data_IF_018676651543
#
_entry.id   IF_018676651543
#
_cell.length_a   1.000
_cell.length_b   1.000
_cell.length_c   1.000
_cell.angle_alpha   90.00
_cell.angle_beta   90.00
_cell.angle_gamma   90.00
#
_symmetry.space_group_name_H-M   'P 1'
#
loop_
_entity.id
_entity.type
_entity.pdbx_description
1 polymer ?
#
# COMPACT_ATOMS: atom_id res chain seq x y z
N UNK A 1 -4.90 -21.79 -19.77
CA UNK A 1 -3.95 -20.95 -19.22
C UNK A 1 -2.11 -21.55 -19.27
N UNK A 2 -1.37 -20.67 -19.41
CA UNK A 2 -0.16 -20.82 -19.42
C UNK A 2 0.15 -20.65 -18.15
N UNK A 3 0.98 -21.74 -17.18
CA UNK A 3 0.97 -21.35 -15.82
C UNK A 3 2.22 -20.29 -15.74
N UNK A 4 2.49 -19.22 -14.63
CA UNK A 4 3.45 -18.48 -14.60
C UNK A 4 5.15 -19.27 -14.17
N UNK A 5 5.93 -19.24 -14.21
CA UNK A 5 6.93 -19.41 -13.92
C UNK A 5 7.02 -18.55 -12.61
N UNK A 6 7.06 -19.12 -11.72
CA UNK A 6 6.75 -18.87 -9.91
C UNK A 6 8.42 -17.66 -9.70
N UNK A 7 9.59 -18.09 -10.55
CA UNK A 7 10.60 -17.13 -10.13
C UNK A 7 10.54 -16.11 -11.11
N UNK A 8 9.96 -16.10 -11.75
CA UNK A 8 9.87 -14.85 -12.63
C UNK A 8 8.58 -14.34 -12.00
N UNK A 9 7.90 -14.43 -11.61
CA UNK A 9 6.44 -13.58 -10.77
C UNK A 9 6.66 -13.09 -9.63
N UNK A 10 7.91 -13.44 -8.63
CA UNK A 10 7.97 -13.23 -7.48
C UNK A 10 9.90 -12.28 -7.33
N UNK A 11 10.41 -12.59 -8.86
CA UNK A 11 11.28 -11.86 -8.84
C UNK A 11 11.47 -10.79 -10.00
N UNK A 12 10.44 -9.40 -9.61
CA UNK A 12 10.45 -8.62 -9.86
C UNK A 12 10.52 -7.36 -8.99
N UNK A 13 11.42 -6.04 -8.81
CA UNK A 13 11.16 -5.22 -8.51
C UNK A 13 10.35 -3.84 -8.73
N UNK A 14 9.85 -4.06 -9.84
CA UNK A 14 8.38 -2.81 -10.44
C UNK A 14 7.58 -3.10 -10.19
N UNK A 15 7.12 -4.40 -9.31
CA UNK A 15 5.21 -5.31 -9.01
C UNK A 15 5.33 -5.99 -10.12
N UNK A 16 4.17 -7.16 -9.89
CA UNK A 16 3.95 -7.71 -10.81
C UNK A 16 3.67 -7.50 -12.09
N UNK A 17 3.92 -8.25 -13.11
CA UNK A 17 3.52 -7.92 -14.53
C UNK A 17 1.73 -7.93 -14.78
N UNK A 18 1.61 -6.79 -15.91
CA UNK A 18 -0.32 -7.14 -16.11
C UNK A 18 -0.48 -8.46 -16.69
N UNK A 19 0.36 -9.15 -17.48
CA UNK A 19 -0.09 -10.08 -18.30
C UNK A 19 0.23 -11.08 -17.14
N UNK A 20 0.80 -11.13 -15.77
CA UNK A 20 0.90 -11.99 -14.96
C UNK A 20 -0.25 -12.23 -13.99
N UNK A 21 -0.57 -10.62 -13.64
CA UNK A 21 -1.72 -10.38 -12.77
C UNK A 21 -3.14 -11.15 -13.32
N UNK A 22 -3.55 -10.47 -14.84
CA UNK A 22 -4.80 -11.09 -15.56
C UNK A 22 -4.30 -12.30 -15.23
N UNK A 23 -3.47 -13.17 -15.32
CA UNK A 23 -3.10 -14.56 -15.84
C UNK A 23 -3.41 -15.65 -14.34
N UNK A 24 -3.17 -14.57 -12.84
CA UNK A 24 -3.62 -14.39 -11.52
C UNK A 24 -5.32 -14.58 -11.78
N UNK A 25 -5.85 -13.36 -12.01
CA UNK A 25 -7.13 -12.63 -11.84
C UNK A 25 -8.60 -14.22 -12.42
N UNK A 26 -7.70 -14.34 -13.52
CA UNK A 26 -8.17 -15.18 -14.26
C UNK A 26 -8.68 -16.45 -13.75
N UNK A 27 -7.92 -17.45 -13.42
CA UNK A 27 -7.84 -18.35 -11.95
C UNK A 27 -8.42 -18.40 -11.31
N UNK A 28 -8.18 -17.16 -10.20
CA UNK A 28 -8.83 -17.08 -9.13
C UNK A 28 -10.63 -16.74 -8.97
N UNK A 29 -10.53 -15.86 -10.12
CA UNK A 29 -12.29 -15.34 -10.47
C UNK A 29 -12.93 -16.63 -10.65
N UNK A 30 -13.07 -18.06 -10.97
CA UNK A 30 -13.09 -18.69 -11.47
C UNK A 30 -14.27 -19.21 -10.14
N UNK A 31 -13.87 -19.43 -9.11
CA UNK A 31 -14.59 -19.38 -7.72
C UNK A 31 -15.71 -18.30 -7.60
N UNK A 32 -16.10 -17.14 -8.18
CA UNK A 32 -16.81 -16.56 -7.99
C UNK A 32 -16.88 -16.01 -6.36
N UNK A 33 -15.82 -16.00 -5.52
CA UNK A 33 -15.53 -15.04 -4.50
C UNK A 33 -14.86 -13.94 -4.54
N UNK A 34 -15.39 -13.02 -3.70
CA UNK A 34 -15.00 -12.04 -3.50
C UNK A 34 -13.20 -11.75 -3.25
N UNK A 35 -12.43 -10.83 -4.06
CA UNK A 35 -11.09 -10.11 -4.23
C UNK A 35 -10.90 -9.39 -3.12
N UNK A 36 -9.53 -9.68 -2.57
CA UNK A 36 -8.77 -8.78 -1.72
C UNK A 36 -7.58 -7.59 -2.66
N UNK A 37 -7.83 -6.51 -3.44
CA UNK A 37 -7.13 -5.87 -4.25
C UNK A 37 -5.69 -5.23 -3.07
N UNK A 38 -4.42 -5.89 -2.93
CA UNK A 38 -3.75 -4.96 -2.42
C UNK A 38 -2.55 -3.83 -3.22
N UNK A 39 -3.39 -2.08 -2.99
CA UNK A 39 -2.35 -1.44 -3.93
C UNK A 39 -1.73 -0.68 -3.36
N UNK A 40 -0.53 0.02 -3.49
CA UNK A 40 0.17 1.12 -3.06
C UNK A 40 1.83 0.80 -3.11
N UNK A 41 2.37 1.06 -2.10
CA UNK A 41 3.71 0.98 -2.60
C UNK A 41 4.91 0.16 -1.77
N UNK A 42 5.82 0.12 -1.91
CA UNK A 42 6.93 -1.14 -0.69
C UNK A 42 6.04 -1.65 0.60
N UNK A 43 5.30 -0.79 1.17
CA UNK A 43 4.68 -1.37 2.17
C UNK A 43 3.68 -2.68 2.27
N UNK A 44 3.12 -3.16 1.01
CA UNK A 44 2.51 -3.87 0.25
C UNK A 44 3.06 -4.77 -0.65
N UNK A 45 4.49 -4.60 -1.30
CA UNK A 45 4.55 -5.15 -2.33
C UNK A 45 5.66 -6.63 -1.67
N UNK A 46 6.09 -7.17 -2.70
CA UNK A 46 6.35 -8.29 -2.17
C UNK A 46 7.94 -8.73 -2.16
N UNK A 47 8.45 -7.74 -1.51
CA UNK A 47 10.07 -7.18 -1.46
C UNK A 47 10.68 -8.14 -2.11
N UNK A 48 11.17 -8.21 -3.26
CA UNK A 48 12.06 -9.47 -3.97
C UNK A 48 13.25 -9.87 -3.65
N UNK A 49 13.70 -8.33 -2.87
CA UNK A 49 15.94 -8.42 -2.10
C UNK A 49 15.62 -8.22 -0.72
N UNK A 50 14.23 -8.88 0.35
CA UNK A 50 14.61 -8.91 1.32
C UNK A 50 15.03 -10.36 1.94
N UNK A 51 14.33 -11.43 1.53
CA UNK A 51 14.22 -12.75 1.95
C UNK A 51 13.66 -13.80 1.16
N UNK A 52 14.27 -14.80 0.29
CA UNK A 52 13.74 -15.78 -0.35
C UNK A 52 13.21 -16.92 0.38
N UNK A 53 12.40 -16.61 1.42
CA UNK A 53 11.23 -17.93 1.66
C UNK A 53 10.47 -18.27 1.21
N UNK A 54 10.19 -19.08 0.86
CA UNK A 54 8.69 -19.83 0.17
C UNK A 54 8.44 -21.14 0.58
N UNK A 55 6.86 -20.86 0.46
CA UNK A 55 6.27 -22.01 0.62
C UNK A 55 5.70 -22.43 -0.10
N UNK A 56 4.42 -23.87 -0.21
CA UNK A 56 3.59 -24.49 -1.17
C UNK A 56 2.57 -23.04 -1.87
N UNK A 57 2.20 -22.61 -2.43
CA UNK A 57 1.41 -21.60 -3.19
C UNK A 57 -0.27 -22.28 -2.73
N UNK A 58 -0.73 -21.12 -2.13
CA UNK A 58 -2.17 -21.38 -1.80
C UNK A 58 -3.38 -20.36 -2.18
N UNK A 59 -4.57 -20.95 -1.73
CA UNK A 59 -5.88 -20.17 -1.99
C UNK A 59 -6.10 -19.31 -3.69
N UNK A 60 -5.49 -20.78 -4.06
CA UNK A 60 -5.81 -20.54 -5.69
C UNK A 60 -4.41 -20.73 -6.96
N UNK A 61 -3.11 -19.84 -6.32
CA UNK A 61 -1.80 -19.93 -6.43
C UNK A 61 -0.97 -20.95 -6.94
N UNK A 62 -1.51 -21.96 -6.12
CA UNK A 62 -0.90 -23.39 -6.65
C UNK A 62 -1.79 -23.67 -8.30
N UNK A 63 -2.57 -23.29 -8.34
CA UNK A 63 -3.15 -24.04 -9.98
C UNK A 63 -2.17 -22.91 -11.05
N UNK A 64 -2.07 -21.36 -10.55
CA UNK A 64 -0.94 -20.46 -11.45
C UNK A 64 0.07 -20.75 -11.48
N UNK A 65 0.57 -20.54 -10.25
CA UNK A 65 2.02 -20.33 -10.48
C UNK A 65 2.77 -21.72 -11.07
N UNK A 66 4.17 -21.78 -11.38
CA UNK A 66 5.00 -23.38 -11.81
C UNK A 66 6.42 -22.69 -11.16
N UNK A 67 7.10 -23.51 -10.38
CA UNK A 67 6.58 -24.49 -9.50
C UNK A 67 5.38 -23.99 -8.33
N UNK A 68 4.56 -24.63 -7.65
CA UNK A 68 3.50 -23.98 -6.95
C UNK A 68 3.93 -23.46 -5.36
N UNK A 69 4.79 -23.05 -5.82
CA UNK A 69 5.24 -21.75 -4.26
C UNK A 69 5.26 -20.56 -4.86
N UNK A 70 5.00 -20.33 -3.36
CA UNK A 70 4.79 -19.23 -2.85
C UNK A 70 5.60 -18.04 -1.93
N UNK A 71 5.95 -16.78 -2.28
CA UNK A 71 6.98 -16.14 -1.28
C UNK A 71 6.25 -15.72 -0.12
N UNK A 72 7.14 -15.62 1.19
CA UNK A 72 6.45 -14.86 2.19
C UNK A 72 6.02 -13.69 2.61
N UNK A 73 5.63 -12.91 1.54
CA UNK A 73 4.80 -11.97 1.15
C UNK A 73 3.62 -11.61 1.99
N UNK A 74 3.53 -10.10 2.06
CA UNK A 74 1.68 -9.66 2.61
C UNK A 74 0.78 -10.69 1.76
N UNK A 75 0.80 -10.49 0.66
CA UNK A 75 -0.51 -11.83 -0.11
C UNK A 75 -0.54 -12.77 0.37
N UNK A 76 0.58 -13.88 0.16
CA UNK A 76 0.94 -15.15 1.12
C UNK A 76 0.64 -15.01 2.69
N UNK A 77 0.78 -14.05 3.13
CA UNK A 77 0.60 -14.58 4.24
C UNK A 77 -1.49 -13.94 4.71
N UNK A 78 -2.09 -13.21 4.01
CA UNK A 78 -3.23 -13.22 4.26
C UNK A 78 -3.85 -14.01 3.54
N UNK A 79 -3.35 -14.75 2.03
CA UNK A 79 -4.34 -15.97 1.94
C UNK A 79 -4.62 -17.15 3.11
N UNK A 80 -2.83 -17.26 3.30
CA UNK A 80 -2.29 -18.59 4.70
C UNK A 80 -3.44 -18.64 5.47
N UNK A 81 -3.58 -17.49 5.91
CA UNK A 81 -4.87 -16.69 7.29
C UNK A 81 -5.97 -17.10 6.84
N UNK A 82 -6.40 -16.64 5.50
CA UNK A 82 -7.92 -16.89 4.63
C UNK A 82 -8.34 -18.35 5.09
N UNK A 83 -7.31 -18.94 4.34
CA UNK A 83 -6.93 -20.81 4.31
C UNK A 83 -7.40 -21.51 5.46
N UNK A 84 -6.53 -20.87 6.31
CA UNK A 84 -6.84 -21.56 8.07
C UNK A 84 -7.86 -21.46 8.47
N UNK A 85 -8.65 -20.18 8.20
CA UNK A 85 -9.72 -19.80 8.67
C UNK A 85 -10.87 -20.10 7.89
N UNK A 86 -10.67 -21.28 6.95
CA UNK A 86 -11.88 -21.74 6.44
C UNK A 86 -12.43 -20.21 5.66
N UNK A 87 -12.15 -19.16 5.34
CA UNK A 87 -12.80 -18.22 4.66
C UNK A 87 -12.89 -17.68 3.09
N UNK A 88 -14.12 -17.90 2.54
CA UNK A 88 -13.90 -17.76 0.80
C UNK A 88 -13.53 -16.23 0.79
N UNK A 89 -12.41 -16.00 0.29
CA UNK A 89 -12.17 -14.76 -0.33
C UNK A 89 -10.71 -15.32 -0.81
N UNK A 90 -10.02 -14.11 -1.73
CA UNK A 90 -8.94 -14.27 -2.28
C UNK A 90 -7.79 -13.34 -2.10
N UNK A 91 -6.52 -12.97 -2.67
CA UNK A 91 -5.95 -12.19 -2.30
C UNK A 91 -5.32 -11.56 -3.78
N UNK A 92 -5.30 -10.28 -4.19
CA UNK A 92 -3.76 -10.35 -5.51
C UNK A 92 -3.27 -9.08 -4.80
N UNK A 93 -2.00 -9.21 -4.94
CA UNK A 93 -1.33 -8.04 -4.64
C UNK A 93 -0.53 -7.51 -5.88
N UNK A 94 -1.50 -6.23 -6.43
CA UNK A 94 -0.82 -5.18 -7.48
C UNK A 94 -0.13 -3.84 -6.83
N UNK A 95 0.57 -4.18 -5.03
CA UNK A 95 1.24 -3.10 -4.99
C UNK A 95 3.03 -3.14 -5.91
N UNK A 96 3.10 -1.78 -5.54
CA UNK A 96 4.46 -1.42 -6.98
C UNK A 96 5.85 -0.76 -6.11
N UNK A 97 6.91 -1.20 -5.72
CA UNK A 97 7.86 -0.97 -4.68
C UNK A 97 8.42 0.22 -5.07
N UNK A 98 8.88 1.02 -4.53
CA UNK A 98 9.37 2.63 -4.22
C UNK A 98 8.81 3.61 -5.22
N UNK A 99 7.33 3.42 -5.46
CA UNK A 99 6.64 4.22 -6.03
C UNK A 99 5.95 5.21 -5.18
N UNK A 100 5.53 6.17 -5.50
CA UNK A 100 4.94 7.30 -4.79
C UNK A 100 3.70 7.37 -5.26
N UNK A 101 2.41 8.68 -4.41
CA UNK A 101 1.13 9.26 -5.39
C UNK A 101 1.76 10.30 -6.62
N UNK A 102 2.68 10.75 -6.39
CA UNK A 102 3.60 11.96 -7.73
C UNK A 102 3.43 10.64 -8.68
N UNK A 103 3.99 9.49 -8.93
CA UNK A 103 4.41 8.99 -9.92
C UNK A 103 2.88 8.59 -10.96
N UNK A 104 1.79 8.64 -9.59
CA UNK A 104 0.36 8.44 -10.00
C UNK A 104 -0.29 9.53 -10.82
N UNK A 105 -0.11 10.52 -10.59
CA UNK A 105 -0.65 12.04 -10.49
C UNK A 105 -1.20 12.38 -11.76
N UNK A 106 -0.56 12.04 -12.63
CA UNK A 106 -1.09 12.32 -13.85
C UNK A 106 -1.95 10.84 -14.55
N UNK A 107 -1.25 9.56 -14.48
CA UNK A 107 -1.49 8.39 -14.88
C UNK A 107 -1.16 7.09 -14.10
N UNK A 108 -2.36 6.32 -13.84
CA UNK A 108 -2.21 4.97 -13.09
C UNK A 108 -1.28 4.12 -13.71
N UNK A 109 -0.57 3.43 -12.90
CA UNK A 109 0.24 2.61 -13.45
C UNK A 109 -0.28 1.78 -13.78
N UNK A 110 0.72 0.49 -14.92
CA UNK A 110 0.08 -0.27 -15.37
C UNK A 110 -1.05 -1.89 -14.12
N UNK A 111 -0.29 -1.88 -13.21
CA UNK A 111 -0.92 -2.63 -11.47
C UNK A 111 -1.85 -1.93 -11.43
N UNK A 112 -2.43 -0.30 -11.13
CA UNK A 112 -3.28 0.15 -10.58
C UNK A 112 -4.59 0.07 -11.90
N UNK A 113 -4.40 0.38 -13.19
CA UNK A 113 -5.22 0.00 -14.23
C UNK A 113 -5.57 -1.44 -14.42
N UNK A 114 -4.78 -2.08 -14.08
CA UNK A 114 -5.51 -3.86 -13.72
C UNK A 114 -6.54 -3.69 -12.78
N UNK A 115 -6.49 -3.32 -11.78
CA UNK A 115 -7.28 -3.18 -10.60
C UNK A 115 -8.76 -2.50 -11.13
N UNK A 116 -8.25 -1.51 -11.64
CA UNK A 116 -9.63 -0.35 -11.78
C UNK A 116 -10.22 -0.82 -12.93
N UNK A 117 -9.65 -2.15 -13.45
CA UNK A 117 -10.59 -3.03 -14.58
C UNK A 117 -11.05 -3.65 -14.25
N UNK A 118 -10.42 -4.41 -13.16
CA UNK A 118 -11.34 -5.65 -12.50
C UNK A 118 -11.96 -5.65 -11.40
N UNK A 119 -11.39 -4.82 -10.40
CA UNK A 119 -12.38 -4.33 -9.28
C UNK A 119 -13.60 -4.58 -8.68
N UNK A 120 -14.51 -5.15 -8.78
CA UNK A 120 -15.90 -5.05 -8.78
C UNK A 120 -17.05 -4.41 -6.98
N UNK A 121 -18.10 -4.66 -7.14
CA UNK A 121 -18.96 -4.29 -5.58
C UNK A 121 -18.66 -5.68 -5.00
N UNK A 122 -18.53 -6.92 -5.00
CA UNK A 122 -18.84 -7.51 -4.31
C UNK A 122 -16.57 -7.58 -3.47
N UNK A 123 -16.11 -7.21 -4.11
CA UNK A 123 -14.44 -7.26 -3.64
C UNK A 123 -14.35 -6.11 -2.69
N UNK A 124 -12.93 -5.85 -2.19
CA UNK A 124 -12.35 -5.01 -0.83
C UNK A 124 -11.16 -4.66 -1.63
N UNK A 125 -11.05 -3.38 -1.41
CA UNK A 125 -9.07 -2.70 -1.95
C UNK A 125 -8.64 -2.35 -0.45
N UNK A 126 -7.53 -2.87 -0.38
CA UNK A 126 -6.91 -2.30 0.81
C UNK A 126 -5.37 -1.46 -0.25
N UNK A 127 -5.20 -0.19 0.40
CA UNK A 127 -4.13 0.85 -0.37
C UNK A 127 -3.02 1.15 0.66
N UNK A 128 -1.53 0.85 0.38
CA UNK A 128 -0.45 1.60 1.46
C UNK A 128 0.13 2.56 0.68
N UNK A 129 0.12 3.52 0.67
CA UNK A 129 0.68 4.48 -0.22
C UNK A 129 0.94 5.97 0.17
N UNK A 130 2.12 6.38 0.20
CA UNK A 130 2.50 7.84 0.52
C UNK A 130 3.94 7.54 1.14
N UNK A 131 4.09 6.65 1.88
CA UNK A 131 5.45 6.87 2.84
C UNK A 131 6.48 6.80 1.92
N UNK A 132 6.60 6.88 0.57
CA UNK A 132 7.83 7.07 -0.44
C UNK A 132 7.96 8.70 -0.80
N UNK A 133 6.82 8.97 -0.84
CA UNK A 133 6.48 10.42 -0.97
C UNK A 133 7.40 11.48 0.17
N UNK A 134 7.59 10.79 1.43
CA UNK A 134 7.93 11.31 2.56
C UNK A 134 10.00 10.80 2.76
N UNK A 135 9.69 9.67 2.81
CA UNK A 135 11.27 9.02 2.93
C UNK A 135 12.04 8.96 1.59
N UNK A 136 11.82 8.66 0.52
CA UNK A 136 12.51 7.95 -0.58
C UNK A 136 12.95 9.32 -1.83
N UNK A 137 11.31 9.77 -2.32
CA UNK A 137 11.10 10.91 -3.07
C UNK A 137 10.65 12.11 -2.67
N UNK A 138 11.47 12.62 -1.76
CA UNK A 138 10.47 13.79 -0.65
C UNK A 138 10.22 15.00 -1.69
N UNK A 139 9.52 15.85 -2.20
CA UNK A 139 9.11 16.68 -2.63
C UNK A 139 9.53 18.23 -1.82
N UNK A 140 9.98 19.54 -2.75
CA UNK A 140 10.59 20.56 -2.00
C UNK A 140 10.09 20.71 -1.21
N UNK A 141 8.60 20.75 -1.08
CA UNK A 141 7.25 21.20 -0.08
C UNK A 141 7.58 19.94 0.87
N UNK A 142 7.43 18.85 0.26
CA UNK A 142 7.38 17.86 1.65
C UNK A 142 8.84 18.29 2.29
N UNK A 143 9.87 18.40 2.16
CA UNK A 143 11.13 18.69 2.98
C UNK A 143 10.89 19.86 3.95
N UNK A 144 10.47 21.28 3.50
CA UNK A 144 10.24 22.05 3.66
C UNK A 144 8.92 21.98 5.03
N UNK A 145 7.95 21.56 4.44
CA UNK A 145 6.84 21.44 5.24
C UNK A 145 7.22 20.18 6.68
N UNK A 146 8.12 19.68 6.13
CA UNK A 146 8.87 18.57 7.55
C UNK A 146 9.77 19.34 8.50
N UNK A 147 10.68 19.91 7.84
CA UNK A 147 11.52 21.06 8.31
C UNK A 147 10.72 21.82 9.65
N UNK A 148 9.60 22.16 9.11
CA UNK A 148 8.93 23.22 9.82
C UNK A 148 8.12 22.41 10.98
N UNK A 149 8.01 21.24 10.98
CA UNK A 149 7.11 20.41 11.77
C UNK A 149 8.12 19.99 13.10
N UNK A 150 9.16 19.69 12.44
CA UNK A 150 10.48 19.14 13.44
C UNK A 150 10.93 20.38 13.91
N UNK A 151 10.99 21.36 13.72
CA UNK A 151 12.14 21.94 13.93
C UNK A 151 11.23 23.40 14.44
N UNK A 152 10.16 23.56 14.00
CA UNK A 152 9.59 24.82 14.78
C UNK A 152 8.32 25.25 15.05
N UNK A 153 7.42 24.05 14.87
CA UNK A 153 6.38 23.59 15.42
C UNK A 153 6.59 22.86 16.93
N UNK A 154 5.70 23.56 18.21
CA UNK A 154 5.36 23.06 19.39
C UNK A 154 4.06 21.51 18.99
N UNK A 155 4.46 20.60 19.61
CA UNK A 155 3.85 19.64 20.07
C UNK A 155 2.08 19.83 20.34
N UNK A 156 1.74 20.47 21.24
CA UNK A 156 0.63 21.49 20.99
C UNK A 156 -0.06 21.25 19.54
N UNK A 157 1.25 22.46 18.71
CA UNK A 157 0.64 23.10 17.41
C UNK A 157 -0.01 22.02 16.69
N UNK A 158 0.85 20.93 16.82
CA UNK A 158 0.95 19.31 15.97
C UNK A 158 -0.43 19.17 16.26
N UNK A 159 -0.85 18.83 17.65
CA UNK A 159 -1.84 18.05 17.75
C UNK A 159 -3.12 18.93 17.36
N UNK A 160 -3.50 20.27 17.40
CA UNK A 160 -4.40 21.10 17.64
C UNK A 160 -4.56 21.22 15.62
N UNK A 161 -3.70 20.77 14.60
CA UNK A 161 -3.69 20.95 13.36
C UNK A 161 -3.66 22.42 12.82
N UNK A 162 -2.43 22.85 13.93
CA UNK A 162 -2.38 24.60 13.35
C UNK A 162 -0.62 24.87 12.98
N UNK A 163 0.07 23.74 13.11
CA UNK A 163 1.48 23.68 13.31
C UNK A 163 1.89 24.32 11.57
N UNK A 164 2.88 25.04 11.29
CA UNK A 164 3.37 25.10 10.04
C UNK A 164 3.83 23.57 9.37
N UNK A 165 3.23 23.56 8.06
CA UNK A 165 3.63 22.54 7.17
C UNK A 165 2.41 21.72 7.27
N UNK A 166 2.05 21.33 7.99
CA UNK A 166 0.78 19.99 8.66
C UNK A 166 0.04 20.15 7.17
N UNK A 167 -0.63 21.34 6.91
CA UNK A 167 -1.74 21.45 5.37
C UNK A 167 -1.05 20.78 4.39
N UNK A 168 0.59 20.25 4.25
CA UNK A 168 1.13 19.68 3.02
C UNK A 168 0.60 18.05 3.55
N UNK A 169 0.97 17.89 4.66
CA UNK A 169 0.67 16.23 5.14
C UNK A 169 -0.73 16.08 5.17
N UNK A 170 -1.74 16.88 5.34
CA UNK A 170 -3.28 16.56 5.18
C UNK A 170 -3.27 16.39 3.60
N UNK A 171 -2.88 17.74 2.36
CA UNK A 171 -3.18 17.43 1.27
C UNK A 171 -2.25 16.23 0.71
N UNK A 172 -1.16 15.58 0.92
CA UNK A 172 -0.56 14.19 1.20
C UNK A 172 -0.98 12.88 1.10
N UNK A 173 -1.93 12.82 2.61
CA UNK A 173 -2.03 11.75 2.70
C UNK A 173 -3.71 11.47 2.84
N UNK A 174 -4.48 13.19 2.81
CA UNK A 174 -6.03 13.15 2.83
C UNK A 174 -5.86 13.25 1.27
N UNK A 175 -5.84 14.37 0.59
CA UNK A 175 -6.17 15.01 -0.93
C UNK A 175 -5.62 13.84 -1.57
N UNK A 176 -4.56 13.42 -2.10
CA UNK A 176 -4.04 12.98 -3.00
C UNK A 176 -4.19 11.43 -3.20
N UNK A 177 -4.38 10.43 -1.72
CA UNK A 177 -4.89 9.39 -1.48
C UNK A 177 -6.41 9.32 -2.36
N UNK A 178 -7.42 10.01 -1.78
CA UNK A 178 -8.64 9.96 -1.94
C UNK A 178 -8.84 10.00 -3.68
N UNK A 179 -8.11 11.37 -3.90
CA UNK A 179 -8.12 11.59 -5.55
C UNK A 179 -7.28 9.88 -6.33
N UNK A 180 -6.11 9.57 -5.39
CA UNK A 180 -5.34 8.15 -6.32
C UNK A 180 -6.38 6.86 -5.99
N UNK A 181 -7.34 7.00 -4.74
CA UNK A 181 -8.80 6.03 -4.90
C UNK A 181 -9.53 6.05 -5.58
N UNK A 182 -10.04 7.96 -5.91
CA UNK A 182 -11.16 8.01 -6.70
C UNK A 182 -10.72 7.32 -8.16
N UNK A 183 -9.62 7.52 -8.56
CA UNK A 183 -9.28 7.11 -10.23
C UNK A 183 -8.77 5.65 -10.19
N UNK A 184 -8.61 4.94 -9.03
CA UNK A 184 -8.65 3.27 -8.77
C UNK A 184 -10.27 2.95 -8.80
N UNK A 185 -11.41 3.37 -8.34
CA UNK A 185 -12.16 3.18 -8.16
C UNK A 185 -13.66 3.81 -9.14
N UNK A 186 -13.06 4.55 -10.16
CA UNK A 186 -13.94 5.22 -10.63
C UNK A 186 -14.36 4.65 -11.78
N UNK A 187 -14.97 3.06 -12.37
CA UNK A 187 -15.67 2.30 -12.66
C UNK A 187 -16.62 1.68 -11.81
N UNK A 188 -15.93 1.17 -10.64
CA UNK A 188 -16.58 0.12 -9.83
C UNK A 188 -16.21 0.59 -8.23
N UNK A 189 -16.92 1.04 -7.60
CA UNK A 189 -16.95 1.14 -6.01
C UNK A 189 -16.62 -0.55 -5.44
N UNK A 190 -15.69 -0.75 -4.59
CA UNK A 190 -15.22 -2.27 -3.96
C UNK A 190 -16.42 -1.98 -2.64
N UNK A 191 -16.85 -3.25 -1.79
CA UNK A 191 -17.38 -3.15 -1.06
C UNK A 191 -16.91 -2.23 -0.01
N UNK A 192 -15.92 -2.43 0.54
CA UNK A 192 -14.60 -1.67 1.31
C UNK A 192 -13.37 -1.40 0.96
N UNK A 193 -13.01 -0.04 1.24
CA UNK A 193 -11.61 0.08 1.49
C UNK A 193 -10.77 0.63 2.36
N UNK A 194 -10.04 0.28 2.50
CA UNK A 194 -8.82 -0.03 3.94
C UNK A 194 -7.58 1.08 3.30
N UNK A 195 -7.80 2.17 3.95
CA UNK A 195 -6.43 2.77 3.84
C UNK A 195 -5.37 3.05 5.09
N UNK A 196 -3.88 1.95 5.01
CA UNK A 196 -3.11 1.85 5.05
C UNK A 196 -2.10 2.71 5.14
N UNK A 197 -0.98 3.00 6.74
CA UNK A 197 0.16 3.83 6.42
C UNK A 197 0.83 3.41 7.21
N UNK A 198 2.50 3.15 6.82
CA UNK A 198 3.05 2.53 7.50
C UNK A 198 3.82 3.53 8.64
N UNK A 199 3.55 2.82 9.94
CA UNK A 199 3.53 3.44 11.45
C UNK A 199 5.24 2.71 11.62
N UNK A 200 6.09 3.17 11.91
CA UNK A 200 7.37 3.21 12.59
C UNK A 200 8.43 1.58 11.80
N UNK A 201 8.68 2.62 10.89
CA UNK A 201 9.66 1.55 9.89
C UNK A 201 11.33 1.32 10.71
N UNK A 202 10.79 0.15 11.61
CA UNK A 202 12.03 -0.51 11.98
C UNK A 202 12.21 -0.56 13.37
N UNK A 203 11.65 -1.29 14.68
CA UNK A 203 12.27 -1.31 15.73
C UNK A 203 13.28 -1.58 16.25
N UNK A 204 13.75 -2.30 14.93
CA UNK A 204 15.15 -3.17 15.42
C UNK A 204 16.40 -2.93 15.37
N UNK A 205 17.13 -2.33 16.80
CA UNK A 205 18.88 -2.23 16.85
C UNK A 205 19.68 -2.58 15.92
N UNK A 206 19.16 -3.82 15.34
CA UNK A 206 20.35 -4.65 14.97
C UNK A 206 20.91 -4.39 13.70
N UNK A 207 20.20 -3.60 12.63
CA UNK A 207 20.47 -3.41 11.15
C UNK A 207 20.01 -2.14 11.04
N UNK A 208 20.40 -1.14 9.91
CA UNK A 208 20.04 0.10 9.78
C UNK A 208 18.68 0.08 8.83
N UNK A 209 17.92 0.84 8.90
CA UNK A 209 16.47 0.69 8.35
C UNK A 209 17.04 1.45 7.25
N UNK A 210 16.11 0.99 6.17
CA UNK A 210 16.31 2.38 4.66
C UNK A 210 15.75 3.80 5.03
N UNK A 211 15.59 3.74 6.06
CA UNK A 211 14.37 4.72 6.16
C UNK A 211 15.58 5.58 6.97
N UNK A 212 16.54 4.86 7.98
CA UNK A 212 17.52 5.54 9.28
C UNK A 212 17.67 7.33 8.93
N UNK A 213 18.49 7.47 7.76
CA UNK A 213 18.51 8.64 7.37
C UNK A 213 17.32 9.94 7.52
N UNK A 214 16.46 9.30 6.89
CA UNK A 214 15.17 10.33 6.48
C UNK A 214 14.70 10.47 8.46
N UNK A 215 14.64 8.85 8.95
CA UNK A 215 14.36 9.01 10.06
C UNK A 215 14.80 9.70 11.22
N UNK A 216 16.60 10.00 11.18
CA UNK A 216 17.18 10.35 12.05
C UNK A 216 17.03 12.09 11.70
N UNK A 217 17.00 12.51 10.14
CA UNK A 217 16.94 13.79 10.33
C UNK A 217 15.26 14.90 10.38
N UNK A 218 14.28 13.41 10.96
CA UNK A 218 13.09 13.66 11.79
C UNK A 218 12.86 13.76 13.01
N UNK A 219 14.58 13.61 13.50
CA UNK A 219 14.21 13.57 14.86
C UNK A 219 13.52 12.62 15.45
N UNK A 220 13.10 11.04 14.69
CA UNK A 220 12.19 10.21 14.68
C UNK A 220 12.72 9.18 16.16
N UNK A 221 14.00 8.98 16.74
CA UNK A 221 14.81 7.99 17.66
C UNK A 221 14.54 9.33 18.93
N UNK A 222 14.22 10.68 18.94
CA UNK A 222 14.31 11.52 19.69
C UNK A 222 13.28 12.14 20.23
N UNK A 223 12.31 12.23 19.43
CA UNK A 223 10.92 12.61 19.59
C UNK A 223 9.45 12.34 18.35
N UNK A 224 9.72 11.09 18.48
CA UNK A 224 8.86 10.73 17.87
C UNK A 224 7.02 10.82 17.78
N UNK A 225 6.64 11.19 18.88
CA UNK A 225 5.40 11.94 18.91
C UNK A 225 5.09 13.08 17.30
N UNK A 226 6.31 13.57 17.49
CA UNK A 226 5.95 14.82 16.07
C UNK A 226 6.31 14.71 14.61
N UNK A 227 6.23 13.36 14.47
CA UNK A 227 6.35 12.79 12.76
C UNK A 227 4.32 12.48 12.31
N UNK A 228 4.73 13.19 11.04
CA UNK A 228 3.45 13.21 10.79
C UNK A 228 2.57 11.56 10.93
N UNK A 229 2.67 10.18 10.91
CA UNK A 229 2.95 9.28 11.11
C UNK A 229 1.97 8.53 12.27
N UNK A 230 2.09 10.05 13.42
CA UNK A 230 1.74 9.38 15.16
C UNK A 230 0.35 10.13 14.72
N UNK A 231 -0.30 11.13 14.11
CA UNK A 231 -1.42 12.15 14.06
C UNK A 231 -2.42 11.55 12.86
N UNK A 232 -1.89 10.73 11.95
CA UNK A 232 -3.16 10.10 11.22
C UNK A 232 -3.97 9.23 11.63
N UNK A 233 -3.36 8.72 12.86
CA UNK A 233 -4.42 7.86 13.59
C UNK A 233 -4.97 8.49 14.77
N UNK A 234 -5.24 9.97 14.93
CA UNK A 234 -6.39 10.61 15.92
C UNK A 234 -6.65 11.82 15.03
N UNK A 235 -5.99 12.21 13.50
CA UNK A 235 -7.32 12.86 12.97
C UNK A 235 -7.60 11.27 12.51
N UNK A 236 -8.82 11.41 12.62
CA UNK A 236 -10.04 10.07 12.22
C UNK A 236 -9.99 10.66 10.41
N UNK A 237 -9.64 9.32 9.85
CA UNK A 237 -9.79 9.02 8.69
C UNK A 237 -11.62 8.97 9.21
N UNK A 238 -12.19 9.77 9.07
CA UNK A 238 -13.57 9.83 8.94
C UNK A 238 -13.91 8.42 8.50
N UNK A 239 -14.84 7.63 8.51
CA UNK A 239 -15.70 6.79 7.97
C UNK A 239 -15.67 7.07 6.63
N UNK A 240 -15.11 6.42 5.91
CA UNK A 240 -15.42 6.55 4.18
C UNK A 240 -16.37 5.79 4.03
N UNK A 241 -17.65 6.26 4.47
CA UNK A 241 -19.15 6.04 4.62
C UNK A 241 -19.07 7.93 3.91
N UNK A 242 -19.56 7.40 2.79
CA UNK A 242 -20.10 8.63 2.10
C UNK A 242 -19.15 9.79 1.50
N UNK A 243 -18.64 9.95 0.59
CA UNK A 243 -18.45 10.66 -0.42
C UNK A 243 -19.24 9.78 -1.45
N UNK A 244 -20.18 10.77 -1.41
CA UNK A 244 -21.32 10.99 -2.87
C UNK A 244 -22.56 11.29 -2.39
N UNK A 245 -23.66 11.43 -2.96
CA UNK A 245 -25.07 11.79 -2.32
C UNK A 245 -25.55 10.64 -3.22
N UNK A 246 -26.64 10.05 -2.50
CA UNK A 246 -27.67 9.23 -2.88
C UNK A 246 -28.70 10.11 -3.94
N UNK A 247 -28.37 9.10 -5.22
CA UNK A 247 -29.63 9.36 -6.25
C UNK A 247 -30.74 8.86 -6.17
#
# INVERSE_FOLDING_TARGET
MKRIDANRYYNTYHGHSECDLESVYEELCKYNEPIVFLCGDSSLDNKYWVLDERGKALNGYDKVLDPPVARFDVCYCMNREIVYRGLKLKVINAAVEATTLSDRKRNLLPQDRFVKGKISPKDYLIVSIGGNDVVLKPSFWTVVSLLSLVYWSSIESIENGTAYGIDHFVDLFKTQVETYIGKLTQHHLPKTIFVCMIYYPCESKRSPSWADTSLSLLRYNSHPKKNPGCYSSNVSLGNVESVYPRH
#
